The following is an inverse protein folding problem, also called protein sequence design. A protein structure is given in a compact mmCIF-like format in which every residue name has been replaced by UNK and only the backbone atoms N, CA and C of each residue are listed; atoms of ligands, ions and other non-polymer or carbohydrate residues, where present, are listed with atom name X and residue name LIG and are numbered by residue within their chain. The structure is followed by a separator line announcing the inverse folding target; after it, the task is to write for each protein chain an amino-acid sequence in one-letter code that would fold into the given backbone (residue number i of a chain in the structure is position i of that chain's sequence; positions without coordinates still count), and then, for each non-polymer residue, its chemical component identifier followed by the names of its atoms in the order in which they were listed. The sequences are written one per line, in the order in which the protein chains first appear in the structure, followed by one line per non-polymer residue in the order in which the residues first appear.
data_IF_372901811945
#
_entry.id   IF_372901811945
#
_cell.length_a   1.000
_cell.length_b   1.000
_cell.length_c   1.000
_cell.angle_alpha   90.00
_cell.angle_beta   90.00
_cell.angle_gamma   90.00
#
_symmetry.space_group_name_H-M   'P 1'
#
loop_
_entity.id
_entity.type
_entity.pdbx_description
1 polymer ?
#
# COMPACT_ATOMS: atom_id res chain seq x y z
N UNK A 1 -6.23 -5.59 -4.21
CA UNK A 1 -7.51 -5.72 -3.62
C UNK A 1 -7.60 -7.06 -3.07
N UNK A 2 -7.07 -7.99 -3.74
CA UNK A 2 -6.85 -9.33 -3.21
C UNK A 2 -6.49 -9.54 -1.75
N UNK A 3 -4.91 -8.58 -1.73
CA UNK A 3 -4.67 -8.75 0.08
C UNK A 3 -5.73 -8.14 0.93
N UNK A 4 -6.54 -7.07 0.50
CA UNK A 4 -7.75 -7.05 1.50
C UNK A 4 -8.90 -7.89 1.31
N UNK A 5 -8.96 -8.75 0.69
CA UNK A 5 -10.05 -9.84 0.61
C UNK A 5 -9.27 -10.92 1.63
N UNK A 6 -8.37 -10.89 1.79
CA UNK A 6 -7.72 -11.73 2.83
C UNK A 6 -7.44 -11.19 4.30
N UNK A 7 -7.93 -10.12 4.26
CA UNK A 7 -7.76 -9.39 5.46
C UNK A 7 -6.50 -8.77 5.66
N UNK A 8 -5.87 -7.85 5.09
CA UNK A 8 -4.80 -7.36 5.35
C UNK A 8 -5.53 -5.90 5.76
N UNK A 9 -4.83 -5.38 6.99
CA UNK A 9 -5.55 -4.12 7.56
C UNK A 9 -4.71 -3.38 6.61
N UNK A 10 -3.31 -3.29 6.34
CA UNK A 10 -2.97 -2.37 4.95
C UNK A 10 -1.99 -2.77 4.37
N UNK A 11 -1.54 -2.19 2.87
CA UNK A 11 -0.35 -3.12 1.72
C UNK A 11 0.08 -1.48 1.51
N UNK A 12 1.41 -1.68 1.86
CA UNK A 12 2.96 -0.78 1.42
C UNK A 12 2.84 -1.18 -0.04
N UNK A 13 3.29 -0.73 -0.92
CA UNK A 13 4.12 -1.10 -2.62
C UNK A 13 5.54 -0.29 -2.13
N UNK A 14 6.41 -0.67 -2.17
CA UNK A 14 7.59 0.24 -2.48
C UNK A 14 8.49 -0.44 -3.92
N UNK A 15 8.44 1.41 -4.32
CA UNK A 15 9.02 1.48 -5.55
C UNK A 15 10.21 2.34 -6.04
N UNK A 16 11.31 2.20 -6.70
CA UNK A 16 11.98 2.62 -6.96
C UNK A 16 11.80 4.64 -7.47
N UNK A 17 12.79 5.35 -7.28
CA UNK A 17 12.11 6.38 -7.37
C UNK A 17 11.55 6.85 -8.92
N UNK A 18 11.34 8.16 -8.83
CA UNK A 18 10.78 8.68 -10.31
C UNK A 18 12.12 8.69 -11.25
N UNK A 19 12.05 7.93 -12.43
CA UNK A 19 13.29 7.96 -13.51
C UNK A 19 14.35 6.90 -13.15
N UNK A 20 14.10 6.40 -12.41
CA UNK A 20 15.44 5.00 -11.50
C UNK A 20 14.42 3.32 -12.15
N UNK A 21 13.18 3.62 -12.30
CA UNK A 21 12.43 2.64 -12.82
C UNK A 21 13.75 1.77 -13.59
N UNK A 22 13.71 0.51 -13.59
CA UNK A 22 14.55 -0.07 -14.59
C UNK A 22 13.61 -0.87 -15.80
N UNK A 23 12.17 -0.82 -15.56
CA UNK A 23 11.75 -1.38 -16.34
C UNK A 23 10.28 -0.05 -16.81
N UNK A 24 11.11 1.84 -17.01
CA UNK A 24 10.53 2.81 -17.76
C UNK A 24 10.04 3.09 -17.13
N UNK A 25 8.21 3.57 -16.98
CA UNK A 25 7.59 4.32 -15.99
C UNK A 25 6.85 2.95 -15.27
N UNK A 26 7.22 1.99 -14.80
CA UNK A 26 6.16 0.97 -14.23
C UNK A 26 5.66 1.39 -12.60
N UNK A 27 6.20 1.95 -12.01
CA UNK A 27 6.33 3.05 -10.95
C UNK A 27 6.01 4.30 -10.88
N UNK A 28 5.69 5.03 -11.70
CA UNK A 28 4.52 5.64 -11.62
C UNK A 28 3.18 5.21 -12.23
N UNK A 29 3.00 3.89 -13.14
CA UNK A 29 1.90 3.57 -13.91
C UNK A 29 1.31 3.07 -12.32
N UNK A 30 1.82 2.29 -11.59
CA UNK A 30 1.60 1.78 -10.12
C UNK A 30 0.97 3.12 -9.35
N UNK A 31 1.80 4.26 -9.24
CA UNK A 31 1.40 5.23 -8.63
C UNK A 31 0.23 6.21 -9.02
N UNK A 32 -0.66 6.33 -10.42
CA UNK A 32 -1.61 6.23 -11.01
C UNK A 32 -2.95 5.24 -10.69
N UNK A 33 -2.45 3.91 -10.29
CA UNK A 33 -3.46 2.78 -9.87
C UNK A 33 -3.68 2.85 -8.41
N UNK A 34 -2.62 3.70 -7.43
CA UNK A 34 -2.99 4.10 -6.09
C UNK A 34 -3.55 4.97 -6.28
N UNK A 35 -3.40 6.37 -6.70
CA UNK A 35 -4.61 7.03 -6.41
C UNK A 35 -5.83 6.99 -7.05
N UNK A 36 -5.76 6.11 -7.83
CA UNK A 36 -7.49 5.45 -8.30
C UNK A 36 -8.15 4.75 -7.30
N UNK A 37 -7.16 3.19 -6.66
CA UNK A 37 -7.43 3.24 -5.62
C UNK A 37 -8.02 3.76 -4.45
N UNK A 38 -7.10 4.77 -3.81
CA UNK A 38 -7.63 6.01 -2.70
C UNK A 38 -8.78 6.37 -3.14
N UNK A 39 -9.27 6.73 -4.25
CA UNK A 39 -10.97 7.41 -4.54
C UNK A 39 -11.26 6.07 -4.19
N UNK A 40 -11.48 4.84 -4.78
CA UNK A 40 -12.48 4.08 -4.97
C UNK A 40 -12.86 3.51 -3.41
N UNK A 41 -11.53 3.32 -2.69
CA UNK A 41 -11.81 3.10 -1.24
C UNK A 41 -12.80 4.26 -0.13
N UNK A 42 -12.46 5.68 -0.79
CA UNK A 42 -13.05 6.24 -0.10
C UNK A 42 -15.07 6.12 -0.44
N UNK A 43 -15.42 5.80 -1.55
CA UNK A 43 -16.57 5.34 -2.13
C UNK A 43 -17.04 4.28 -1.71
N UNK A 44 -16.11 2.80 -1.31
CA UNK A 44 -16.11 2.19 -0.45
C UNK A 44 -16.22 1.95 0.96
N UNK A 45 -16.40 3.08 1.57
CA UNK A 45 -15.72 3.34 2.84
C UNK A 45 -14.90 2.51 3.46
N UNK A 46 -13.98 2.52 3.20
CA UNK A 46 -12.45 2.04 2.73
C UNK A 46 -11.69 2.77 3.28
N UNK A 47 -10.71 3.21 4.86
CA UNK A 47 -10.08 4.29 4.48
C UNK A 47 -8.46 4.71 3.58
N UNK A 48 -8.91 5.66 2.71
CA UNK A 48 -7.49 5.40 2.16
C UNK A 48 -6.07 5.13 2.32
N UNK A 49 -5.80 5.73 4.01
CA UNK A 49 -4.25 5.45 4.21
C UNK A 49 -4.01 4.09 4.61
N UNK A 50 -5.21 3.25 4.24
CA UNK A 50 -4.70 1.63 4.34
C UNK A 50 -3.85 1.26 3.24
N UNK A 51 -3.92 2.13 2.34
CA UNK A 51 -2.74 1.68 1.18
C UNK A 51 -1.86 2.73 0.60
N UNK A 52 -0.30 2.51 0.12
CA UNK A 52 0.18 3.46 0.26
C UNK A 52 1.80 2.93 -0.71
N UNK A 53 1.75 3.85 -1.82
CA UNK A 53 3.18 3.70 -2.36
C UNK A 53 4.34 4.41 -1.98
N UNK A 54 5.44 3.99 -1.61
CA UNK A 54 6.88 4.76 -0.76
C UNK A 54 7.56 4.84 -2.37
N UNK A 55 8.42 5.20 -2.30
CA UNK A 55 9.58 5.38 -3.25
C UNK A 55 11.04 5.66 -2.28
N UNK A 56 11.46 4.26 -2.74
CA UNK A 56 12.95 3.95 -2.13
C UNK A 56 13.69 3.31 -2.89
N UNK A 57 15.26 3.73 -3.13
CA UNK A 57 16.26 3.05 -3.63
C UNK A 57 16.79 1.73 -3.08
N UNK A 58 17.35 1.37 -3.53
CA UNK A 58 18.03 -0.20 -2.70
C UNK A 58 18.81 0.07 -1.77
N UNK A 59 19.82 1.40 -2.00
CA UNK A 59 20.62 1.58 -1.07
C UNK A 59 20.10 2.56 0.38
N UNK A 60 18.54 3.06 0.05
CA UNK A 60 18.14 3.81 1.30
C UNK A 60 17.27 3.09 2.58
N UNK A 61 18.10 2.28 3.28
CA UNK A 61 17.44 1.83 4.21
C UNK A 61 17.02 2.03 5.45
N UNK A 62 17.38 3.28 5.48
CA UNK A 62 16.30 3.97 6.44
C UNK A 62 15.38 4.42 6.05
N UNK A 63 15.22 4.82 4.74
CA UNK A 63 13.80 5.13 3.98
C UNK A 63 12.99 3.93 4.27
N UNK A 64 13.63 2.74 3.61
CA UNK A 64 12.83 1.76 3.88
C UNK A 64 12.42 1.55 5.26
N UNK A 65 13.18 1.51 6.57
CA UNK A 65 12.29 1.54 7.79
C UNK A 65 11.24 2.14 8.10
N UNK A 66 11.45 3.42 7.85
CA UNK A 66 11.02 4.69 7.88
C UNK A 66 9.70 4.88 6.96
N UNK A 67 9.34 4.03 5.67
CA UNK A 67 8.04 3.57 5.23
C UNK A 67 7.20 2.23 6.00
N UNK A 68 7.74 1.29 6.34
CA UNK A 68 7.48 0.09 6.73
C UNK A 68 6.97 0.80 8.53
N UNK A 69 7.51 1.30 9.41
CA UNK A 69 7.05 2.49 10.31
C UNK A 69 5.72 3.32 10.09
N UNK A 70 5.67 3.91 8.64
CA UNK A 70 4.91 4.80 8.46
C UNK A 70 3.24 3.77 8.22
N UNK A 71 3.06 2.96 7.58
CA UNK A 71 2.25 2.38 7.14
C UNK A 71 1.80 1.42 8.52
N UNK A 72 2.53 1.31 9.32
CA UNK A 72 2.27 0.26 10.25
C UNK A 72 1.29 0.99 11.15
N UNK A 73 1.96 2.38 11.26
CA UNK A 73 1.31 3.93 12.30
C UNK A 73 0.15 4.12 11.90
N UNK A 74 -0.39 3.52 10.41
CA UNK A 74 -1.48 4.31 9.82
C UNK A 74 -2.16 3.64 10.18
N UNK A 75 -2.69 2.25 9.50
CA UNK A 75 -3.05 0.83 10.13
C UNK A 75 -3.06 0.80 11.38
N UNK A 76 -2.56 0.40 12.27
CA UNK A 76 -2.99 0.78 13.76
C UNK A 76 -3.89 1.80 14.20
N UNK A 77 -3.70 3.45 13.56
CA UNK A 77 -5.00 4.77 14.30
C UNK A 77 -5.78 4.33 13.78
N UNK A 78 -6.18 2.85 12.64
CA UNK A 78 -7.81 2.48 11.47
C UNK A 78 -8.10 1.39 12.51
N UNK A 79 -10.14 0.97 12.41
CA UNK A 79 -10.56 -0.09 13.37
C UNK A 79 -9.95 -1.09 12.67
N UNK A 80 -10.02 -2.29 13.01
CA UNK A 80 -9.70 -3.54 12.21
C UNK A 80 -10.21 -3.55 10.99
N UNK A 81 -9.92 -4.26 9.76
CA UNK A 81 -10.58 -5.11 8.67
C UNK A 81 -11.60 -5.81 9.04
N UNK A 82 -12.36 -6.34 8.54
CA UNK A 82 -13.63 -7.05 8.31
C UNK A 82 -12.47 -8.67 7.83
N UNK A 83 -11.80 -9.70 9.27
CA UNK A 83 -11.48 -10.65 9.11
C UNK A 83 -12.16 -11.64 7.92
N UNK A 84 -11.85 -11.82 6.60
CA UNK A 84 -12.92 -13.16 6.15
C UNK A 84 -12.20 -13.91 6.81
N UNK A 85 -13.42 -14.58 7.47
CA UNK A 85 -13.28 -16.25 7.56
C UNK A 85 -12.99 -17.16 6.92
N UNK A 86 -11.42 -17.49 6.68
CA UNK A 86 -10.94 -18.39 5.78
C UNK A 86 -12.07 -19.81 6.35
N UNK A 87 -12.79 -20.24 5.19
CA UNK A 87 -13.27 -21.37 5.07
C UNK A 87 -12.03 -22.61 4.85
N UNK A 88 -11.80 -23.07 5.82
CA UNK A 88 -10.92 -24.27 5.56
C UNK A 88 -11.31 -24.92 4.51
N UNK A 89 -11.13 -24.72 3.00
CA UNK A 89 -11.80 -25.69 2.23
C UNK A 89 -10.52 -27.08 2.12
#
# INVERSE_FOLDING_TARGET
MEAFLNGADGVAIISCHERECNYGNANMNTYNHVKFLKKLFQHLGIHPERLEQYFCAAAEVENFVSSVEDITRKVQALPPMPKRKLNPN
#
